data_IF_302601203041
#
_entry.id   IF_302601203041
#
_cell.length_a   1.000
_cell.length_b   1.000
_cell.length_c   1.000
_cell.angle_alpha   90.00
_cell.angle_beta   90.00
_cell.angle_gamma   90.00
#
_symmetry.space_group_name_H-M   'P 1'
#
loop_
_entity.id
_entity.type
_entity.pdbx_description
1 polymer ?
#
# COMPACT_ATOMS: atom_id res chain seq x y z
N UNK A 1 -0.02 2.13 -14.31
CA UNK A 1 0.70 3.16 -13.46
C UNK A 1 1.11 1.81 -12.25
N UNK A 2 1.85 2.34 -11.43
CA UNK A 2 2.13 1.20 -10.39
C UNK A 2 1.01 1.22 -9.52
N UNK A 3 1.57 -0.03 -8.30
CA UNK A 3 -0.12 0.37 -7.35
C UNK A 3 1.05 -0.13 -6.37
N UNK A 4 0.67 0.29 -5.07
CA UNK A 4 0.98 0.52 -3.68
C UNK A 4 -0.22 -0.40 -3.24
N UNK A 5 0.30 -1.32 -2.11
CA UNK A 5 -0.49 -1.89 -1.31
C UNK A 5 0.08 -2.01 -0.09
N UNK A 6 -0.76 -1.13 1.08
CA UNK A 6 -0.63 -1.81 2.65
C UNK A 6 -1.56 -1.95 3.27
N UNK A 7 -1.03 -3.59 3.53
CA UNK A 7 -2.14 -4.27 4.58
C UNK A 7 -2.11 -4.38 5.81
N UNK A 8 -2.84 -4.15 6.70
CA UNK A 8 -3.03 -3.62 7.70
C UNK A 8 -2.63 -3.06 8.42
N UNK A 9 -2.10 -1.27 8.00
CA UNK A 9 -0.91 -0.69 8.10
C UNK A 9 -1.40 0.04 9.46
N UNK A 10 -0.74 0.39 10.71
CA UNK A 10 -0.88 0.54 11.78
C UNK A 10 -0.68 2.26 12.04
N UNK A 11 0.43 2.75 11.55
CA UNK A 11 1.33 3.73 11.95
C UNK A 11 0.93 4.86 10.88
N UNK A 12 0.07 6.03 11.56
CA UNK A 12 -0.85 6.84 10.55
C UNK A 12 0.43 7.85 10.06
N UNK A 13 1.56 8.14 10.67
CA UNK A 13 2.63 8.74 9.61
C UNK A 13 3.03 7.98 8.34
N UNK A 14 3.53 6.76 9.16
CA UNK A 14 3.91 5.95 7.77
C UNK A 14 2.83 5.94 6.46
N UNK A 15 1.67 6.03 6.50
CA UNK A 15 0.49 5.60 5.89
C UNK A 15 0.40 7.51 4.99
N UNK A 16 0.47 8.22 6.11
CA UNK A 16 0.37 9.45 5.31
C UNK A 16 1.66 9.76 4.45
N UNK A 17 2.97 9.42 5.08
CA UNK A 17 4.54 10.04 3.85
C UNK A 17 3.61 8.98 2.86
N UNK A 18 3.45 7.40 2.82
CA UNK A 18 3.21 7.00 1.60
C UNK A 18 1.94 7.25 0.47
N UNK A 19 1.11 7.84 1.53
CA UNK A 19 0.20 8.71 0.28
C UNK A 19 0.78 9.92 -0.30
N UNK A 20 1.89 10.90 -0.02
CA UNK A 20 2.12 11.63 -0.25
C UNK A 20 3.32 11.10 -1.29
N UNK A 21 3.85 10.20 -0.97
CA UNK A 21 4.51 9.34 -2.17
C UNK A 21 3.83 8.95 -3.19
N UNK A 22 2.51 8.44 -3.49
CA UNK A 22 2.05 7.99 -4.37
C UNK A 22 2.11 9.45 -5.25
N UNK A 23 0.98 10.36 -4.61
CA UNK A 23 0.62 11.75 -5.11
C UNK A 23 1.68 12.25 -6.05
N UNK A 24 3.58 12.08 -5.30
CA UNK A 24 4.25 12.48 -6.36
C UNK A 24 4.65 11.74 -7.20
N UNK A 25 4.71 10.45 -7.44
CA UNK A 25 4.72 9.74 -8.21
C UNK A 25 4.16 9.24 -9.04
N UNK A 26 2.64 9.60 -8.65
CA UNK A 26 1.84 9.34 -9.95
C UNK A 26 1.17 7.84 -9.42
N UNK A 27 1.42 6.67 -8.36
CA UNK A 27 1.34 5.50 -8.04
C UNK A 27 -0.05 5.33 -7.46
N UNK A 28 -0.66 4.34 -7.85
CA UNK A 28 -2.14 4.15 -7.03
C UNK A 28 -1.92 3.64 -5.57
N UNK A 29 -2.48 4.39 -4.78
CA UNK A 29 -2.25 3.56 -3.01
C UNK A 29 -3.75 3.18 -2.45
N UNK A 30 -3.55 1.79 -2.26
CA UNK A 30 -4.62 0.31 -1.62
C UNK A 30 -4.19 0.65 -0.33
N UNK A 31 -5.55 0.27 0.79
CA UNK A 31 -5.05 0.34 2.17
C UNK A 31 -5.98 -0.82 2.06
N UNK A 32 -5.73 -1.82 3.11
CA UNK A 32 -6.34 -3.06 3.23
C UNK A 32 -6.42 -3.19 4.96
N UNK A 33 -8.13 -2.64 5.19
CA UNK A 33 -8.49 -2.96 6.43
C UNK A 33 -8.23 -4.32 7.51
N UNK A 34 -7.99 -4.35 8.16
CA UNK A 34 -8.03 -3.03 9.37
C UNK A 34 -7.27 -2.16 9.56
N UNK A 35 -7.51 -1.00 9.72
CA UNK A 35 -6.46 0.06 9.14
C UNK A 35 -5.99 0.63 11.33
N UNK A 36 -4.90 0.72 11.50
CA UNK A 36 -4.69 0.68 13.03
C UNK A 36 -5.05 2.72 13.62
N UNK A 37 -5.24 3.62 12.15
CA UNK A 37 -5.85 4.07 12.55
C UNK A 37 -6.89 5.26 11.77
N UNK A 38 -7.47 6.20 12.17
CA UNK A 38 -8.88 6.76 11.27
C UNK A 38 -8.43 7.59 10.00
N UNK A 39 -8.59 7.41 8.81
CA UNK A 39 -8.28 8.30 7.74
C UNK A 39 -8.77 9.46 7.69
N UNK A 40 -9.67 9.86 8.89
CA UNK A 40 -9.80 11.47 9.41
C UNK A 40 -8.95 11.83 10.56
N UNK A 41 -7.83 11.15 11.07
CA UNK A 41 -6.65 11.70 11.88
C UNK A 41 -6.39 12.62 11.23
N UNK A 42 -5.87 13.63 12.34
CA UNK A 42 -5.23 14.71 12.40
C UNK A 42 -4.01 14.59 11.69
N UNK A 43 -3.28 13.44 12.25
CA UNK A 43 -1.84 13.50 12.17
C UNK A 43 -1.66 13.10 10.56
N UNK A 44 -2.86 12.62 9.99
CA UNK A 44 -2.85 12.69 8.27
C UNK A 44 -3.01 13.48 7.45
N UNK A 45 -4.10 14.60 8.21
CA UNK A 45 -4.19 16.02 7.62
C UNK A 45 -3.11 16.62 8.29
N UNK A 46 -1.94 16.93 8.91
CA UNK A 46 -0.88 17.27 8.63
C UNK A 46 0.42 16.80 7.92
N UNK A 47 0.28 15.67 7.30
CA UNK A 47 1.36 15.36 6.56
C UNK A 47 1.20 15.85 5.29
N UNK A 48 0.57 16.94 5.01
CA UNK A 48 0.06 17.87 4.32
C UNK A 48 -1.27 17.45 3.23
N UNK A 49 -1.98 16.16 3.62
CA UNK A 49 -2.78 15.46 2.52
C UNK A 49 -3.81 16.27 2.43
N UNK A 50 -3.64 17.25 0.93
CA UNK A 50 -5.09 17.57 0.29
C UNK A 50 -5.94 16.98 -0.67
N UNK A 51 -7.06 17.46 -0.82
CA UNK A 51 -8.32 16.95 -1.69
C UNK A 51 -7.45 15.74 -2.51
N UNK A 52 -6.51 16.18 -3.30
CA UNK A 52 -6.05 15.51 -4.45
C UNK A 52 -5.04 14.48 -4.47
N UNK A 53 -4.00 15.00 -3.26
CA UNK A 53 -3.71 13.39 -2.80
C UNK A 53 -3.90 12.39 -2.34
N UNK A 54 -5.52 12.33 -1.82
CA UNK A 54 -6.33 11.49 -1.88
C UNK A 54 -6.81 10.72 -2.73
N UNK A 55 -6.59 11.40 -4.17
CA UNK A 55 -7.67 11.19 -5.12
C UNK A 55 -7.27 9.89 -5.87
N UNK A 56 -6.19 9.59 -5.55
CA UNK A 56 -5.88 8.09 -5.52
C UNK A 56 -5.19 6.92 -4.65
N UNK A 57 -6.03 7.28 -3.53
CA UNK A 57 -6.18 6.10 -2.37
C UNK A 57 -7.55 5.61 -2.69
N UNK A 58 -7.12 4.41 -2.48
CA UNK A 58 -8.12 3.40 -1.91
C UNK A 58 -8.50 2.57 -0.86
N UNK A 59 -9.43 2.90 0.05
CA UNK A 59 -9.71 1.87 1.17
C UNK A 59 -10.52 0.11 0.59
N UNK A 60 -9.70 -0.74 1.03
CA UNK A 60 -10.52 -2.20 0.84
C UNK A 60 -10.75 -2.63 2.06
N UNK A 61 -11.95 -3.09 2.32
CA UNK A 61 -12.75 -3.94 3.40
C UNK A 61 -11.62 -5.42 3.52
N UNK A 62 -10.84 -5.81 2.72
CA UNK A 62 -10.28 -6.83 2.72
C UNK A 62 -8.98 -7.17 1.84
N UNK A 63 -8.41 -8.39 2.01
CA UNK A 63 -7.27 -8.80 0.98
C UNK A 63 -7.59 -8.91 -0.18
N UNK A 64 -9.08 -10.23 -0.01
CA UNK A 64 -9.85 -10.66 -1.02
C UNK A 64 -10.11 -9.87 -1.95
N UNK A 65 -11.07 -8.23 -1.52
CA UNK A 65 -11.41 -7.54 -2.35
C UNK A 65 -10.09 -6.81 -2.93
N UNK A 66 -9.52 -6.07 -2.23
CA UNK A 66 -8.27 -5.98 -2.93
C UNK A 66 -7.56 -6.59 -3.72
N UNK A 67 -7.21 -7.95 -4.11
CA UNK A 67 -7.29 -9.07 -4.77
C UNK A 67 -7.85 -8.96 -5.89
N UNK A 68 -9.12 -8.68 -5.57
CA UNK A 68 -10.22 -8.99 -7.05
C UNK A 68 -10.19 -7.64 -7.50
N UNK A 69 -10.01 -6.59 -7.03
CA UNK A 69 -9.75 -5.45 -7.67
C UNK A 69 -8.51 -4.99 -8.57
N UNK A 70 -7.53 -6.46 -8.44
CA UNK A 70 -6.39 -5.85 -9.25
C UNK A 70 -5.86 -7.19 -9.25
N UNK A 71 -7.17 -8.17 -9.81
CA UNK A 71 -7.22 -9.09 -10.59
C UNK A 71 -6.43 -9.06 -12.29
N UNK A 72 -5.52 -10.18 -12.69
CA UNK A 72 -4.88 -10.18 -13.30
C UNK A 72 -3.17 -9.01 -13.51
N UNK A 73 -3.26 -8.70 -12.23
CA UNK A 73 -2.04 -7.81 -12.29
C UNK A 73 -0.87 -8.68 -11.29
N UNK A 74 0.54 -8.24 -11.95
CA UNK A 74 1.89 -8.76 -11.07
C UNK A 74 1.97 -8.50 -9.52
N UNK A 75 1.74 -9.23 -8.82
CA UNK A 75 1.81 -8.88 -7.23
C UNK A 75 3.24 -9.14 -7.38
N UNK A 76 4.45 -8.38 -6.15
CA UNK A 76 4.96 -8.54 -5.51
C UNK A 76 5.34 -8.67 -3.93
N UNK A 77 5.19 -9.46 -3.57
CA UNK A 77 5.55 -9.37 -1.74
C UNK A 77 6.71 -8.36 -1.22
N UNK A 78 6.59 -7.57 -0.61
CA UNK A 78 8.19 -7.15 0.04
C UNK A 78 8.16 -8.14 1.64
N UNK A 79 9.29 -8.90 1.56
CA UNK A 79 9.14 -9.53 2.94
C UNK A 79 10.94 -9.43 3.10
N UNK A 80 11.67 -9.50 4.42
CA UNK A 80 12.00 -10.05 4.91
C UNK A 80 12.82 -11.29 4.71
N UNK A 81 11.81 -11.89 4.37
CA UNK A 81 12.02 -13.57 3.68
C UNK A 81 12.12 -13.48 2.56
N UNK A 82 12.13 -12.95 1.74
CA UNK A 82 12.22 -13.33 0.23
C UNK A 82 13.51 -13.73 -0.17
N UNK A 83 13.81 -14.53 -1.15
CA UNK A 83 15.04 -15.12 -1.69
C UNK A 83 15.59 -14.42 -2.48
N UNK A 84 14.80 -13.70 -3.19
CA UNK A 84 15.14 -13.16 -4.50
C UNK A 84 15.43 -11.11 -4.34
N UNK A 85 16.09 -10.26 -4.44
CA UNK A 85 16.51 -9.25 -4.20
C UNK A 85 15.41 -8.38 -5.46
N UNK A 86 14.83 -7.20 -4.59
CA UNK A 86 14.06 -6.49 -5.57
C UNK A 86 14.77 -5.91 -6.99
N UNK A 87 16.23 -5.79 -6.68
CA UNK A 87 16.88 -5.08 -7.69
C UNK A 87 17.43 -6.02 -9.35
N UNK A 88 17.08 -7.31 -8.53
CA UNK A 88 17.22 -8.19 -9.76
C UNK A 88 15.77 -8.42 -10.45
N UNK A 89 14.97 -7.58 -10.50
CA UNK A 89 12.98 -7.74 -11.00
C UNK A 89 12.99 -6.78 -12.20
N UNK A 90 12.87 -7.08 -13.31
CA UNK A 90 12.52 -6.44 -14.19
C UNK A 90 10.78 -5.89 -14.07
N UNK A 91 10.53 -4.72 -13.56
CA UNK A 91 9.26 -4.04 -12.95
C UNK A 91 9.29 -3.63 -14.29
N UNK A 92 7.67 -3.44 -14.63
CA UNK A 92 6.53 -2.88 -15.18
C UNK A 92 5.58 -1.97 -14.99
N UNK A 93 5.29 -1.42 -16.02
CA UNK A 93 3.53 -0.56 -15.49
C UNK A 93 2.55 -1.48 -14.87
N UNK A 94 2.05 -1.17 -14.01
CA UNK A 94 0.62 -1.92 -13.55
C UNK A 94 0.99 -3.39 -12.76
N UNK A 95 2.41 -3.29 -12.68
CA UNK A 95 2.53 -4.22 -11.24
C UNK A 95 2.99 -3.26 -9.79
N UNK A 96 2.16 -4.02 -8.96
CA UNK A 96 1.75 -4.13 -7.50
C UNK A 96 2.63 -4.79 -6.63
N UNK A 97 3.33 -3.43 -5.85
CA UNK A 97 4.33 -3.68 -4.78
C UNK A 97 3.25 -4.06 -2.64
N UNK A 98 3.12 -5.26 -2.55
CA UNK A 98 2.56 -5.58 -1.34
C UNK A 98 3.36 -5.69 -0.07
N UNK A 99 3.05 -4.03 0.67
CA UNK A 99 3.59 -4.19 1.89
C UNK A 99 2.58 -4.52 2.72
N UNK A 100 3.44 -5.10 3.88
CA UNK A 100 2.60 -5.68 5.45
C UNK A 100 2.39 -4.56 6.77
N UNK A 101 2.25 -4.82 7.71
CA UNK A 101 1.78 -4.22 8.89
C UNK A 101 3.51 -3.90 9.18
N UNK A 102 3.68 -2.61 10.23
CA UNK A 102 4.76 -2.47 10.29
C UNK A 102 5.40 -3.78 11.51
N UNK A 103 4.41 -4.26 12.53
CA UNK A 103 5.13 -4.66 13.22
C UNK A 103 5.12 -6.32 12.78
N UNK A 104 4.21 -6.84 12.10
CA UNK A 104 3.50 -7.86 11.85
C UNK A 104 4.36 -8.51 10.61
N UNK A 105 4.53 -7.55 9.42
CA UNK A 105 4.71 -7.68 8.20
C UNK A 105 3.80 -8.28 7.44
N UNK A 106 3.66 -8.58 6.77
CA UNK A 106 2.61 -9.80 5.26
C UNK A 106 2.03 -11.05 6.18
N UNK A 107 0.89 -10.94 6.18
CA UNK A 107 0.34 -12.47 6.71
C UNK A 107 0.66 -13.56 5.81
N UNK A 108 0.57 -14.69 6.34
CA UNK A 108 0.99 -15.92 5.67
C UNK A 108 0.01 -16.54 4.72
N UNK A 109 -1.50 -15.51 4.56
CA UNK A 109 -2.60 -15.54 3.69
C UNK A 109 -2.36 -14.83 2.44
N UNK A 110 -1.25 -13.86 2.48
CA UNK A 110 -0.77 -13.21 1.05
C UNK A 110 0.28 -13.68 0.66
N UNK A 111 1.29 -14.00 1.69
CA UNK A 111 2.70 -14.73 1.27
C UNK A 111 2.37 -16.06 0.01
#
# INVERSE_FOLDING_TARGET
MLDIVLIHPEIPPNAGNVIRLAANTGARLHLVEPLGFSMDDRQLKRAGLDYREMANVRVHASWQACRAALAGRRMFALTTSARRSCFEVGFRTDDVFLFGAETAGLPPAVL
#
